data_IF_573798110216
#
_entry.id   IF_573798110216
#
_cell.length_a   1.000
_cell.length_b   1.000
_cell.length_c   1.000
_cell.angle_alpha   90.00
_cell.angle_beta   90.00
_cell.angle_gamma   90.00
#
_symmetry.space_group_name_H-M   'P 1'
#
loop_
_entity.id
_entity.type
_entity.pdbx_description
1 polymer ?
#
# COMPACT_ATOMS: atom_id res chain seq x y z
N UNK A 1 -14.28 -8.71 -3.62
CA UNK A 1 -12.88 -7.72 -2.98
C UNK A 1 -13.23 -6.86 -2.59
N UNK A 2 -12.97 -6.42 -1.16
CA UNK A 2 -13.06 -5.05 -0.56
C UNK A 2 -11.78 -4.40 -1.60
N UNK A 3 -12.60 -3.26 -2.07
CA UNK A 3 -11.89 -2.40 -2.47
C UNK A 3 -11.36 -1.34 -2.08
N UNK A 4 -10.22 -0.88 -1.64
CA UNK A 4 -9.74 0.57 -1.09
C UNK A 4 -9.99 1.84 -1.60
N UNK A 5 -11.06 2.72 -1.24
CA UNK A 5 -12.02 3.57 -1.85
C UNK A 5 -11.22 4.81 -1.03
N UNK A 6 -10.74 6.12 -1.84
CA UNK A 6 -10.63 7.12 -0.95
C UNK A 6 -11.45 7.60 -0.59
N UNK A 7 -12.07 8.13 0.79
CA UNK A 7 -13.02 8.33 1.76
C UNK A 7 -13.27 9.51 1.52
N UNK A 8 -12.86 10.37 0.42
CA UNK A 8 -13.20 11.69 -0.01
C UNK A 8 -13.64 11.75 -1.66
N UNK A 9 -13.10 11.07 -2.41
CA UNK A 9 -13.58 11.41 -4.02
C UNK A 9 -13.34 10.00 -4.71
N UNK A 10 -13.79 9.18 -3.66
CA UNK A 10 -14.33 7.52 -3.86
C UNK A 10 -13.45 7.00 -4.93
N UNK A 11 -12.25 7.32 -5.59
CA UNK A 11 -11.11 6.95 -6.45
C UNK A 11 -10.42 5.51 -5.53
N UNK A 12 -10.24 4.59 -6.78
CA UNK A 12 -9.45 3.59 -5.86
C UNK A 12 -7.82 4.15 -5.32
N UNK A 13 -7.47 3.39 -4.40
CA UNK A 13 -6.48 4.07 -4.02
C UNK A 13 -5.18 3.38 -4.26
N UNK A 14 -4.20 4.13 -4.89
CA UNK A 14 -2.52 3.34 -5.01
C UNK A 14 -1.90 2.90 -3.59
N UNK A 15 -1.97 1.51 -3.59
CA UNK A 15 -0.84 1.23 -2.42
C UNK A 15 0.61 0.99 -2.91
N UNK A 16 1.49 1.97 -1.71
CA UNK A 16 2.37 1.60 -2.20
C UNK A 16 3.39 1.08 -0.46
N UNK A 17 4.43 0.18 -0.33
CA UNK A 17 5.11 0.37 0.84
C UNK A 17 6.04 1.20 1.25
N UNK A 18 6.01 1.80 2.58
CA UNK A 18 7.14 3.27 3.10
C UNK A 18 7.45 2.69 4.17
N UNK A 19 8.49 3.37 4.88
CA UNK A 19 9.36 3.07 5.75
C UNK A 19 8.96 4.25 6.71
N UNK A 20 8.94 4.29 7.99
CA UNK A 20 8.63 5.47 9.27
C UNK A 20 9.95 5.64 9.21
N UNK A 21 9.94 7.01 9.25
CA UNK A 21 11.37 8.22 8.62
C UNK A 21 12.07 7.84 10.43
N UNK A 22 11.33 7.90 11.47
CA UNK A 22 11.70 7.75 13.17
C UNK A 22 11.85 6.63 13.79
N UNK A 23 10.76 5.45 12.77
CA UNK A 23 10.92 4.13 13.49
C UNK A 23 11.59 3.31 12.90
N UNK A 24 11.71 3.54 11.59
CA UNK A 24 12.05 2.28 10.31
C UNK A 24 11.40 1.12 9.93
N UNK A 25 10.07 1.24 10.79
CA UNK A 25 8.86 0.55 10.75
C UNK A 25 8.33 0.17 9.19
N UNK A 26 7.88 -1.07 8.47
CA UNK A 26 7.73 -0.32 7.58
C UNK A 26 5.84 -0.59 7.45
N UNK A 27 5.24 0.08 6.50
CA UNK A 27 3.99 0.54 6.92
C UNK A 27 3.20 0.43 5.61
N UNK A 28 2.08 0.03 4.48
CA UNK A 28 1.24 0.80 3.76
C UNK A 28 0.61 2.07 3.86
N UNK A 29 1.60 2.67 2.50
CA UNK A 29 1.07 3.84 2.39
C UNK A 29 -0.10 3.74 1.20
N UNK A 30 -1.15 4.23 1.71
CA UNK A 30 -2.39 4.53 0.55
C UNK A 30 -2.08 5.68 -0.28
N UNK A 31 -2.41 5.75 -1.25
CA UNK A 31 -2.51 6.94 -2.19
C UNK A 31 -3.46 7.56 -2.97
N UNK A 32 -4.06 8.51 -2.80
CA UNK A 32 -5.21 9.17 -3.26
C UNK A 32 -4.75 9.69 -5.20
N UNK A 33 -4.86 8.77 -6.26
CA UNK A 33 -4.70 9.26 -7.57
C UNK A 33 -4.70 10.43 -8.02
N UNK A 34 -5.98 10.93 -7.38
CA UNK A 34 -6.65 12.41 -7.89
C UNK A 34 -5.77 13.59 -7.46
N UNK A 35 -5.96 13.54 -6.04
CA UNK A 35 -5.38 14.88 -5.19
C UNK A 35 -3.74 14.49 -4.57
N UNK A 36 -3.68 13.15 -4.40
CA UNK A 36 -2.58 13.05 -4.13
C UNK A 36 -2.25 12.45 -2.05
N UNK A 37 -3.29 12.79 -2.06
CA UNK A 37 -3.47 12.25 -0.06
C UNK A 37 -2.71 11.43 0.09
N UNK A 38 -2.65 11.07 1.13
CA UNK A 38 -1.52 9.89 1.88
C UNK A 38 -2.44 9.08 2.94
N UNK A 39 -2.72 7.81 3.25
CA UNK A 39 -3.37 7.20 4.38
C UNK A 39 -2.44 6.23 5.23
N UNK A 40 -2.15 6.62 6.03
CA UNK A 40 -1.45 5.29 6.50
C UNK A 40 -2.26 3.90 7.09
N UNK A 41 -1.98 3.07 6.61
CA UNK A 41 -2.37 1.40 7.39
C UNK A 41 -1.11 0.82 8.29
N UNK A 42 -0.93 0.14 8.97
CA UNK A 42 -0.26 -0.27 10.38
C UNK A 42 -0.27 -1.37 9.62
N UNK A 43 0.92 -2.49 9.45
CA UNK A 43 0.73 -4.13 8.94
C UNK A 43 1.33 -4.62 10.30
N UNK A 44 0.61 -5.12 10.92
CA UNK A 44 1.44 -6.04 12.08
C UNK A 44 1.91 -7.39 11.89
N UNK A 45 1.47 -8.11 10.35
CA UNK A 45 1.78 -9.24 10.39
C UNK A 45 2.94 -9.37 9.26
N UNK A 46 3.88 -10.04 9.37
CA UNK A 46 5.25 -9.83 8.34
C UNK A 46 4.80 -11.10 7.31
N UNK A 47 4.52 -12.15 7.82
CA UNK A 47 4.28 -13.27 7.02
C UNK A 47 3.30 -12.45 5.80
N UNK A 48 2.17 -11.66 6.33
CA UNK A 48 1.39 -11.28 5.21
C UNK A 48 2.32 -10.50 4.47
N UNK A 49 2.93 -9.52 4.76
CA UNK A 49 3.54 -8.28 3.84
C UNK A 49 4.49 -9.04 2.83
N UNK A 50 5.01 -9.92 3.30
CA UNK A 50 6.06 -10.92 2.21
C UNK A 50 5.53 -11.80 1.30
N UNK A 51 4.33 -12.48 1.25
CA UNK A 51 3.60 -12.92 0.53
C UNK A 51 3.54 -11.72 -0.57
N UNK A 52 2.81 -10.72 -0.07
CA UNK A 52 2.31 -9.43 -1.10
C UNK A 52 3.42 -8.77 -1.90
N UNK A 53 4.48 -8.88 -1.05
CA UNK A 53 5.52 -8.33 -1.63
C UNK A 53 5.91 -9.63 -3.35
N UNK A 54 6.13 -11.03 -2.78
CA UNK A 54 6.49 -12.09 -3.81
C UNK A 54 5.33 -12.22 -4.91
N UNK A 55 3.82 -11.51 -4.69
CA UNK A 55 3.26 -11.86 -5.83
C UNK A 55 3.31 -10.45 -6.68
N UNK A 56 3.59 -9.25 -5.77
CA UNK A 56 3.55 -8.10 -6.95
C UNK A 56 5.27 -8.16 -7.55
N UNK A 57 6.09 -8.81 -7.63
CA UNK A 57 7.44 -8.82 -7.87
C UNK A 57 7.46 -9.46 -8.95
N UNK A 58 6.03 -11.17 -9.04
CA UNK A 58 6.44 -11.66 -10.05
C UNK A 58 5.65 -11.09 -11.31
N UNK A 59 4.64 -10.40 -10.65
CA UNK A 59 4.15 -9.42 -11.80
C UNK A 59 4.54 -8.76 -12.84
N UNK A 60 5.80 -8.26 -12.47
CA UNK A 60 6.82 -7.54 -12.76
C UNK A 60 7.52 -7.44 -13.79
N UNK A 61 7.79 -8.97 -14.12
CA UNK A 61 8.63 -9.73 -14.77
C UNK A 61 8.31 -10.37 -16.00
N UNK A 62 6.95 -10.13 -16.31
CA UNK A 62 6.00 -10.48 -17.62
C UNK A 62 5.55 -9.48 -18.50
N UNK A 63 6.20 -7.94 -18.31
CA UNK A 63 5.65 -7.21 -19.36
C UNK A 63 7.00 -6.12 -19.69
#
# INVERSE_FOLDING_TARGET
>A
MNEIACPICTSHLNIRMAKGRASNKPFIMLICPKDGRHFRAFISDQTYINKVLEEKTKGMREG
#
